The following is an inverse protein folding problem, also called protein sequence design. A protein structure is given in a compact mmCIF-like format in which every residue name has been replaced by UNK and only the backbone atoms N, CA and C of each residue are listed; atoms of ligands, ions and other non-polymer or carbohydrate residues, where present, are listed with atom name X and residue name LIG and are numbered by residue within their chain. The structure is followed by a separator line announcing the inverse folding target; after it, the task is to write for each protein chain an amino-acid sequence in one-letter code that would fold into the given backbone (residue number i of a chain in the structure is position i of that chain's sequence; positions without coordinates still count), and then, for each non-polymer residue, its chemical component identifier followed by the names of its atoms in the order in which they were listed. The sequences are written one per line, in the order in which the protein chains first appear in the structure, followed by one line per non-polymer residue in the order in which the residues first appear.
data_IF_052348132485
#
_entry.id   IF_052348132485
#
_cell.length_a   1.000
_cell.length_b   1.000
_cell.length_c   1.000
_cell.angle_alpha   90.00
_cell.angle_beta   90.00
_cell.angle_gamma   90.00
#
_symmetry.space_group_name_H-M   'P 1'
#
loop_
_entity.id
_entity.type
_entity.pdbx_description
1 polymer ?
#
# COMPACT_ATOMS: atom_id res chain seq x y z
N UNK A 1 77.39 -10.05 101.01
CA UNK A 1 76.15 -10.38 100.14
C UNK A 1 75.77 -11.66 99.76
N UNK A 2 74.93 -12.27 99.90
CA UNK A 2 74.89 -13.94 99.87
C UNK A 2 74.60 -14.19 98.68
N UNK A 3 75.02 -15.57 97.78
CA UNK A 3 74.41 -16.04 96.54
C UNK A 3 72.97 -16.35 96.66
N UNK A 4 72.19 -16.65 97.66
CA UNK A 4 70.95 -16.75 97.69
C UNK A 4 70.13 -15.76 97.32
N UNK A 5 70.49 -14.39 97.89
CA UNK A 5 69.87 -13.01 97.31
C UNK A 5 69.64 -13.15 95.73
N UNK A 6 70.60 -13.05 95.62
CA UNK A 6 70.79 -12.78 93.90
C UNK A 6 69.97 -14.11 92.79
N UNK A 7 70.49 -15.53 93.31
CA UNK A 7 69.39 -16.57 93.03
C UNK A 7 68.00 -16.44 93.02
N UNK A 8 67.36 -15.73 93.77
CA UNK A 8 66.26 -15.38 94.49
C UNK A 8 65.42 -14.07 93.20
N UNK A 9 66.05 -13.44 92.77
CA UNK A 9 66.29 -12.33 92.56
C UNK A 9 65.87 -12.74 90.63
N UNK A 10 66.72 -13.67 90.20
CA UNK A 10 66.67 -14.40 89.04
C UNK A 10 65.40 -15.34 88.92
N UNK A 11 64.88 -15.88 90.08
CA UNK A 11 63.65 -16.48 89.87
C UNK A 11 63.05 -15.55 89.86
N UNK A 12 62.72 -14.49 91.07
CA UNK A 12 61.20 -13.73 90.90
C UNK A 12 60.99 -12.78 89.43
N UNK A 13 62.39 -12.51 88.91
CA UNK A 13 62.68 -11.81 87.45
C UNK A 13 62.27 -12.56 86.64
N UNK A 14 62.73 -13.84 86.53
CA UNK A 14 62.45 -15.11 85.37
C UNK A 14 60.52 -15.32 85.81
N UNK A 15 59.96 -15.51 86.67
CA UNK A 15 58.75 -15.46 86.82
C UNK A 15 58.01 -14.65 86.62
N UNK A 16 58.07 -13.38 86.72
CA UNK A 16 57.48 -12.03 85.75
C UNK A 16 57.74 -11.96 84.88
N UNK A 17 58.95 -12.01 83.77
CA UNK A 17 58.92 -12.44 82.11
C UNK A 17 58.02 -13.57 81.95
N UNK A 18 58.12 -14.69 82.65
CA UNK A 18 57.34 -15.95 81.49
C UNK A 18 55.61 -15.05 81.79
N UNK A 19 55.12 -14.78 83.37
CA UNK A 19 53.92 -14.37 83.53
C UNK A 19 53.52 -13.24 82.40
N UNK A 20 54.23 -12.60 81.92
CA UNK A 20 54.15 -11.29 80.95
C UNK A 20 54.24 -11.73 79.45
N UNK A 21 54.85 -12.74 79.19
CA UNK A 21 54.76 -13.51 78.06
C UNK A 21 53.44 -14.22 78.10
N UNK A 22 52.80 -14.88 78.81
CA UNK A 22 51.86 -15.49 78.70
C UNK A 22 50.33 -14.35 78.98
N UNK A 23 50.77 -13.76 79.55
CA UNK A 23 49.80 -12.68 79.54
C UNK A 23 49.60 -11.91 78.38
N UNK A 24 50.77 -11.58 77.55
CA UNK A 24 50.95 -11.28 75.79
C UNK A 24 50.15 -11.97 75.08
N UNK A 25 50.72 -12.98 75.32
CA UNK A 25 50.04 -14.24 74.28
C UNK A 25 48.42 -14.39 74.56
N UNK A 26 47.93 -14.59 76.14
CA UNK A 26 46.31 -14.91 76.26
C UNK A 26 45.63 -13.43 75.64
N UNK A 27 46.52 -12.00 75.78
CA UNK A 27 45.51 -11.02 75.22
C UNK A 27 46.02 -11.00 73.64
N UNK A 28 47.21 -11.73 72.70
CA UNK A 28 46.79 -11.79 71.50
C UNK A 28 45.58 -12.45 70.96
N UNK A 29 45.57 -13.66 71.54
CA UNK A 29 44.46 -14.62 71.67
C UNK A 29 42.95 -14.40 71.64
N UNK A 30 43.28 -14.16 72.84
CA UNK A 30 41.71 -12.57 72.56
C UNK A 30 41.47 -11.70 71.96
N UNK A 31 42.54 -10.90 71.25
CA UNK A 31 42.41 -9.92 70.54
C UNK A 31 42.14 -10.69 68.72
N UNK A 32 42.67 -11.53 68.57
CA UNK A 32 41.93 -12.45 67.86
C UNK A 32 41.05 -12.67 67.51
N UNK A 33 40.29 -13.57 68.59
CA UNK A 33 38.94 -14.16 68.66
C UNK A 33 37.85 -12.86 68.59
N UNK A 34 38.42 -11.59 69.16
CA UNK A 34 37.69 -10.62 69.49
C UNK A 34 37.23 -10.19 67.85
N UNK A 35 38.72 -10.15 67.46
CA UNK A 35 38.80 -9.34 65.33
C UNK A 35 37.90 -10.48 64.63
N UNK A 36 37.92 -12.13 64.91
CA UNK A 36 37.85 -13.06 63.71
C UNK A 36 35.72 -13.33 64.18
N UNK A 37 35.43 -12.19 65.57
CA UNK A 37 33.67 -12.73 66.32
C UNK A 37 33.22 -11.63 65.64
N UNK A 38 34.18 -10.34 65.44
CA UNK A 38 33.15 -9.35 64.34
C UNK A 38 33.46 -9.63 62.93
N UNK A 39 34.34 -10.38 62.00
CA UNK A 39 34.66 -10.25 60.98
C UNK A 39 33.18 -11.37 60.59
N UNK A 40 33.67 -12.67 61.16
CA UNK A 40 31.81 -13.23 61.25
C UNK A 40 30.79 -13.15 61.33
N UNK A 41 30.56 -11.89 62.38
CA UNK A 41 29.41 -10.63 62.43
C UNK A 41 28.86 -10.01 61.40
N UNK A 42 30.03 -9.60 60.60
CA UNK A 42 30.20 -8.71 59.52
C UNK A 42 29.59 -9.58 58.29
N UNK A 43 30.31 -10.26 58.10
CA UNK A 43 29.83 -11.49 56.98
C UNK A 43 28.39 -11.86 56.94
N UNK A 44 28.21 -12.28 57.97
CA UNK A 44 27.12 -13.27 58.43
C UNK A 44 25.68 -12.08 58.31
N UNK A 45 25.88 -10.51 58.65
CA UNK A 45 25.32 -9.09 58.51
C UNK A 45 24.88 -9.19 56.84
N UNK A 46 25.98 -8.90 56.25
CA UNK A 46 26.15 -8.72 54.58
C UNK A 46 25.04 -10.19 53.75
N UNK A 47 25.75 -11.29 54.31
CA UNK A 47 25.11 -12.35 53.88
C UNK A 47 23.35 -12.27 53.84
N UNK A 48 22.94 -12.09 55.19
CA UNK A 48 21.53 -11.35 55.58
C UNK A 48 20.85 -10.45 54.82
N UNK A 49 21.70 -8.99 54.32
CA UNK A 49 21.39 -8.53 53.30
C UNK A 49 21.33 -9.05 52.25
N UNK A 50 22.19 -9.67 51.94
CA UNK A 50 22.31 -10.38 50.70
C UNK A 50 20.60 -11.43 49.86
N UNK A 51 20.67 -12.09 51.45
CA UNK A 51 19.71 -12.96 51.19
C UNK A 51 18.16 -12.20 51.32
N UNK A 52 18.27 -10.83 51.58
CA UNK A 52 16.97 -9.84 51.66
C UNK A 52 16.76 -9.44 50.12
N UNK A 53 18.02 -8.99 49.80
CA UNK A 53 17.53 -8.66 47.88
C UNK A 53 17.31 -10.03 47.50
N UNK A 54 17.74 -10.70 47.07
CA UNK A 54 17.22 -11.83 46.04
C UNK A 54 16.32 -11.94 46.83
N UNK A 55 15.57 -12.52 47.61
CA UNK A 55 14.30 -12.68 48.14
C UNK A 55 13.15 -11.70 47.52
N UNK A 56 13.76 -10.45 47.62
CA UNK A 56 12.54 -9.17 46.73
C UNK A 56 13.28 -9.30 45.43
N UNK A 57 13.62 -9.60 45.20
CA UNK A 57 14.36 -9.49 43.42
C UNK A 57 13.24 -10.95 43.17
N UNK A 58 13.43 -12.17 43.63
CA UNK A 58 12.89 -13.06 43.25
C UNK A 58 11.19 -13.20 43.39
N UNK A 59 10.32 -12.14 43.99
CA UNK A 59 9.37 -11.55 43.91
C UNK A 59 8.89 -11.04 42.95
N UNK A 60 9.74 -10.07 42.89
CA UNK A 60 9.50 -8.68 41.80
C UNK A 60 9.45 -10.02 40.34
N UNK A 61 10.61 -10.90 40.20
CA UNK A 61 10.35 -11.68 38.90
C UNK A 61 9.23 -12.43 39.08
N UNK A 62 8.83 -12.76 40.17
CA UNK A 62 7.59 -14.12 40.00
C UNK A 62 6.54 -13.32 39.50
N UNK A 63 6.01 -12.26 40.09
CA UNK A 63 5.19 -11.20 39.63
C UNK A 63 5.36 -10.64 38.54
N UNK A 64 6.28 -10.50 37.75
CA UNK A 64 6.53 -9.90 36.20
C UNK A 64 6.04 -10.71 35.80
N UNK A 65 6.71 -11.91 35.57
CA UNK A 65 6.06 -13.33 34.89
C UNK A 65 4.69 -13.18 34.89
N UNK A 66 3.62 -13.69 36.13
CA UNK A 66 3.04 -13.55 36.23
C UNK A 66 1.75 -12.69 35.27
N UNK A 67 2.03 -11.22 35.43
CA UNK A 67 1.79 -10.23 34.57
C UNK A 67 1.79 -10.44 33.43
N UNK A 68 2.95 -11.02 32.66
CA UNK A 68 3.14 -11.13 31.36
C UNK A 68 2.59 -12.98 30.96
N UNK A 69 2.45 -13.65 31.81
CA UNK A 69 1.48 -14.31 31.45
C UNK A 69 0.02 -14.35 31.30
N UNK A 70 -0.05 -13.24 32.27
CA UNK A 70 -1.82 -12.68 31.75
C UNK A 70 -1.63 -12.13 30.61
N UNK A 71 -1.44 -11.49 30.00
CA UNK A 71 -1.12 -10.31 28.87
C UNK A 71 -1.09 -11.55 27.51
N UNK A 72 -0.54 -12.54 27.70
CA UNK A 72 0.24 -13.32 27.04
C UNK A 72 -1.66 -14.30 26.18
N UNK A 73 -2.29 -14.77 27.56
CA UNK A 73 -3.44 -15.02 27.73
C UNK A 73 -4.56 -14.41 26.81
N UNK A 74 -4.99 -13.17 27.53
CA UNK A 74 -5.16 -12.15 26.57
C UNK A 74 -5.14 -12.28 24.83
N UNK A 75 -3.90 -11.93 24.92
CA UNK A 75 -3.40 -11.90 23.33
C UNK A 75 -4.08 -13.02 22.74
N UNK A 76 -3.70 -14.42 23.14
CA UNK A 76 -3.91 -16.12 22.42
C UNK A 76 -5.58 -15.54 22.38
N UNK A 77 -6.68 -15.11 23.71
CA UNK A 77 -8.14 -15.49 23.40
C UNK A 77 -8.32 -14.22 22.04
N UNK A 78 -7.96 -12.93 22.14
CA UNK A 78 -7.93 -12.17 20.95
C UNK A 78 -7.80 -12.67 19.69
N UNK A 79 -6.61 -13.58 19.82
CA UNK A 79 -6.30 -14.12 17.97
C UNK A 79 -7.04 -15.22 17.70
N UNK A 80 -7.36 -15.85 18.86
CA UNK A 80 -8.87 -17.54 18.57
C UNK A 80 -10.04 -16.79 18.36
N UNK A 81 -10.83 -15.75 18.62
CA UNK A 81 -11.46 -14.78 18.28
C UNK A 81 -11.63 -14.71 17.12
N UNK A 82 -10.18 -13.53 16.05
CA UNK A 82 -10.21 -13.02 15.36
C UNK A 82 -9.67 -14.26 14.52
N UNK A 83 -9.44 -15.40 14.56
CA UNK A 83 -9.63 -16.79 13.79
C UNK A 83 -11.12 -17.33 13.30
N UNK A 84 -11.44 -17.14 14.39
CA UNK A 84 -13.15 -18.25 14.35
C UNK A 84 -13.92 -16.98 13.27
N UNK A 85 -14.02 -15.56 13.74
CA UNK A 85 -14.52 -14.55 12.81
C UNK A 85 -13.95 -14.89 10.89
N UNK A 86 -12.89 -14.61 11.15
CA UNK A 86 -12.12 -15.16 9.90
C UNK A 86 -12.15 -16.68 9.30
N UNK A 87 -12.45 -18.00 9.94
CA UNK A 87 -12.85 -18.98 9.89
C UNK A 87 -14.46 -19.12 8.93
N UNK A 88 -15.51 -18.22 9.83
CA UNK A 88 -16.75 -18.29 9.56
C UNK A 88 -17.12 -16.94 8.61
N UNK A 89 -16.29 -16.48 8.06
CA UNK A 89 -16.22 -15.73 7.00
C UNK A 89 -15.55 -16.83 6.10
N UNK A 90 -15.02 -17.18 5.86
CA UNK A 90 -14.12 -18.15 5.00
C UNK A 90 -15.70 -19.14 4.35
N UNK A 91 -15.95 -19.78 5.78
CA UNK A 91 -17.32 -20.54 5.32
C UNK A 91 -18.10 -20.07 5.00
N UNK A 92 -18.63 -18.68 4.92
CA UNK A 92 -19.81 -17.85 3.83
C UNK A 92 -19.35 -17.60 2.63
N UNK A 93 -18.14 -17.61 2.60
CA UNK A 93 -17.64 -17.25 1.30
C UNK A 93 -17.45 -18.37 0.16
N UNK A 94 -17.48 -19.30 0.53
CA UNK A 94 -17.06 -20.53 0.16
C UNK A 94 -18.52 -21.56 0.14
N UNK A 95 -20.21 -20.73 0.34
CA UNK A 95 -20.70 -21.15 -0.37
C UNK A 95 -21.41 -20.02 -1.32
N UNK A 96 -21.57 -20.56 -2.50
CA UNK A 96 -21.58 -20.23 -3.65
C UNK A 96 -22.57 -19.64 -3.99
N UNK A 97 -22.49 -17.91 -4.70
CA UNK A 97 -23.31 -17.01 -4.06
C UNK A 97 -24.86 -17.05 -5.24
N UNK A 98 -25.48 -16.87 -4.29
CA UNK A 98 -27.05 -17.17 -5.33
C UNK A 98 -26.79 -16.85 -6.98
N UNK A 99 -27.66 -17.32 -7.20
CA UNK A 99 -27.16 -17.63 -8.70
C UNK A 99 -28.06 -16.01 -9.27
N UNK A 100 -28.55 -15.64 -8.84
CA UNK A 100 -29.08 -13.90 -9.31
C UNK A 100 -27.81 -12.74 -9.29
N UNK A 101 -27.32 -13.18 -7.74
CA UNK A 101 -25.99 -12.17 -7.63
C UNK A 101 -24.58 -12.76 -8.41
N UNK A 102 -24.64 -13.72 -8.67
CA UNK A 102 -23.61 -14.06 -9.12
C UNK A 102 -23.64 -13.86 -11.17
N UNK A 103 -25.19 -13.54 -11.46
CA UNK A 103 -25.69 -12.66 -12.94
C UNK A 103 -25.20 -11.64 -12.99
N UNK A 104 -25.83 -10.93 -11.94
CA UNK A 104 -25.66 -9.49 -11.73
C UNK A 104 -24.07 -9.20 -11.40
N UNK A 105 -23.44 -10.05 -10.59
CA UNK A 105 -21.52 -9.28 -10.80
C UNK A 105 -21.00 -9.78 -12.06
N UNK A 106 -21.57 -10.98 -12.91
CA UNK A 106 -20.78 -10.91 -14.10
C UNK A 106 -21.41 -9.76 -15.37
N UNK A 107 -22.69 -9.60 -14.87
CA UNK A 107 -23.42 -8.38 -16.08
C UNK A 107 -22.48 -6.96 -15.49
N UNK A 108 -22.24 -6.77 -14.14
CA UNK A 108 -21.81 -5.30 -14.08
C UNK A 108 -20.21 -5.78 -14.24
N UNK A 109 -19.47 -6.69 -14.34
CA UNK A 109 -18.17 -7.19 -15.10
C UNK A 109 -17.85 -6.42 -16.64
N UNK A 110 -19.15 -7.35 -17.11
CA UNK A 110 -18.84 -7.53 -18.33
C UNK A 110 -19.34 -5.74 -18.79
N UNK A 111 -19.97 -4.75 -18.20
CA UNK A 111 -20.09 -3.36 -18.72
C UNK A 111 -19.17 -2.58 -18.31
N UNK A 112 -18.00 -2.82 -16.88
CA UNK A 112 -17.41 -2.11 -16.72
C UNK A 112 -16.22 -2.50 -17.67
N UNK A 113 -15.76 -3.61 -18.02
CA UNK A 113 -14.89 -3.97 -19.05
C UNK A 113 -15.33 -3.57 -20.52
N UNK A 114 -16.46 -3.12 -21.04
CA UNK A 114 -16.95 -2.77 -22.51
C UNK A 114 -16.80 -1.04 -22.20
N UNK A 115 -17.15 -0.87 -20.95
CA UNK A 115 -16.80 0.72 -20.99
C UNK A 115 -15.37 1.33 -20.36
N UNK A 116 -14.35 0.05 -20.90
CA UNK A 116 -13.09 0.63 -20.35
C UNK A 116 -12.40 1.00 -18.76
N UNK A 117 -13.31 0.04 -17.98
CA UNK A 117 -12.70 0.32 -16.51
C UNK A 117 -12.62 -0.88 -16.54
N UNK A 118 -11.28 -2.04 -16.55
CA UNK A 118 -10.83 -2.88 -16.57
C UNK A 118 -10.15 -2.86 -15.05
N UNK A 119 -9.94 -1.51 -14.12
CA UNK A 119 -9.57 -1.89 -12.82
C UNK A 119 -10.15 -1.98 -11.99
N UNK A 120 -11.66 -1.85 -12.01
CA UNK A 120 -13.11 -2.05 -11.00
C UNK A 120 -13.26 -3.86 -11.36
N UNK A 121 -13.52 -4.33 -9.89
CA UNK A 121 -13.96 -5.89 -10.23
C UNK A 121 -14.50 -5.85 -8.87
N UNK A 122 -15.85 -6.27 -8.71
CA UNK A 122 -16.85 -6.87 -7.92
C UNK A 122 -16.01 -8.33 -7.50
N UNK A 123 -16.15 -8.84 -6.72
CA UNK A 123 -15.38 -10.32 -6.92
C UNK A 123 -16.76 -11.05 -5.95
N UNK A 124 -17.50 -10.47 -5.21
CA UNK A 124 -17.95 -11.31 -3.96
C UNK A 124 -19.01 -9.90 -3.66
N UNK A 125 -20.57 -10.93 -3.80
CA UNK A 125 -21.58 -9.95 -3.01
C UNK A 125 -22.91 -11.25 -2.63
N UNK A 126 -23.28 -11.08 -1.20
CA UNK A 126 -24.43 -12.59 -0.55
C UNK A 126 -25.40 -12.15 -0.64
N UNK A 127 -26.20 -11.07 -1.19
CA UNK A 127 -27.30 -10.81 -1.51
C UNK A 127 -27.97 -9.48 -2.45
N UNK A 128 -28.49 -9.17 -2.83
CA UNK A 128 -28.95 -7.92 -3.87
C UNK A 128 -30.38 -7.87 -3.13
N UNK A 129 -30.68 -6.66 -2.28
CA UNK A 129 -31.87 -5.72 -1.55
C UNK A 129 -32.01 -4.77 -1.94
N UNK A 130 -33.31 -3.74 -2.20
CA UNK A 130 -33.66 -3.01 -2.17
C UNK A 130 -32.74 -1.86 -3.42
N UNK A 131 -32.20 -2.93 -4.27
CA UNK A 131 -31.61 -2.15 -5.75
C UNK A 131 -29.92 -2.05 -5.09
N UNK A 132 -29.53 -3.05 -3.98
CA UNK A 132 -28.13 -2.59 -3.78
C UNK A 132 -27.41 -3.90 -3.36
N UNK A 133 -26.72 -4.08 -3.53
CA UNK A 133 -25.75 -5.48 -2.92
C UNK A 133 -24.90 -5.32 -1.83
N UNK A 134 -25.17 -6.52 -1.07
CA UNK A 134 -24.99 -6.42 0.17
C UNK A 134 -23.77 -7.30 0.72
N UNK A 135 -23.03 -6.97 1.17
CA UNK A 135 -21.52 -7.62 2.00
C UNK A 135 -20.80 -7.66 0.86
N UNK A 136 -20.58 -6.78 0.24
CA UNK A 136 -19.80 -6.45 -1.11
C UNK A 136 -18.31 -6.67 -0.91
N UNK A 137 -17.50 -7.30 -1.60
CA UNK A 137 -16.01 -7.12 -2.07
C UNK A 137 -15.72 -6.41 -3.24
N UNK A 138 -14.82 -5.94 -3.04
CA UNK A 138 -14.72 -5.05 -4.67
C UNK A 138 -13.05 -4.45 -4.43
N UNK A 139 -12.64 -5.01 -5.58
CA UNK A 139 -11.07 -3.79 -5.84
C UNK A 139 -11.18 -3.24 -7.00
N UNK A 140 -9.99 -1.75 -6.47
CA UNK A 140 -10.07 -0.71 -7.67
C UNK A 140 -8.33 -0.81 -7.90
N UNK A 141 -7.93 -1.65 -9.19
CA UNK A 141 -6.85 -0.59 -9.79
C UNK A 141 -6.96 0.34 -10.22
N UNK A 142 -5.86 1.26 -9.35
CA UNK A 142 -5.96 2.67 -10.33
C UNK A 142 -4.76 2.76 -11.37
N UNK A 143 -4.86 3.47 -12.04
CA UNK A 143 -3.98 3.51 -13.68
C UNK A 143 -2.86 4.20 -12.82
N UNK A 144 -2.54 4.59 -11.77
CA UNK A 144 -0.90 4.54 -11.53
C UNK A 144 -0.22 3.40 -11.32
N UNK A 145 -0.98 2.32 -11.20
CA UNK A 145 -0.78 0.79 -11.21
C UNK A 145 -0.03 0.30 -10.24
N UNK A 146 0.80 0.89 -9.09
CA UNK A 146 0.66 0.75 -8.34
C UNK A 146 -0.19 0.78 -6.82
N UNK A 147 -1.64 1.84 -6.76
CA UNK A 147 -2.97 1.79 -5.74
C UNK A 147 -3.78 1.05 -6.40
N UNK A 148 -3.85 -0.36 -5.26
CA UNK A 148 -4.68 -0.94 -5.29
C UNK A 148 -5.75 -0.44 -3.89
N UNK A 149 -7.00 -0.60 -4.40
CA UNK A 149 -8.05 0.02 -3.15
C UNK A 149 -8.57 -0.99 -3.05
N UNK A 150 -9.03 -1.84 -2.18
CA UNK A 150 -9.61 -3.48 -1.30
C UNK A 150 -10.61 -2.38 -0.31
N UNK A 151 -12.04 -2.79 -1.23
CA UNK A 151 -13.44 -2.95 -0.56
C UNK A 151 -14.05 -3.99 0.25
N UNK A 152 -14.65 -3.49 1.42
CA UNK A 152 -14.96 -4.70 2.14
C UNK A 152 -16.44 -3.49 2.76
N UNK A 153 -17.51 -3.49 1.78
CA UNK A 153 -18.51 -3.07 2.38
C UNK A 153 -19.50 -3.54 2.33
N UNK A 154 -20.66 -2.98 3.49
CA UNK A 154 -21.94 -3.97 3.72
C UNK A 154 -23.33 -3.72 2.75
N UNK A 155 -22.70 -2.23 1.89
CA UNK A 155 -23.97 -1.80 1.13
C UNK A 155 -22.87 -0.88 -0.52
N UNK A 156 -23.55 -1.61 -1.40
CA UNK A 156 -23.05 -0.60 -2.64
C UNK A 156 -24.64 -0.58 -3.39
N UNK A 157 -24.34 1.11 -3.99
CA UNK A 157 -25.64 1.36 -4.42
C UNK A 157 -25.34 1.83 -5.71
N UNK A 158 -25.63 1.91 -7.01
CA UNK A 158 -25.68 2.18 -8.23
C UNK A 158 -26.88 3.28 -8.74
N UNK A 159 -26.06 4.30 -8.89
CA UNK A 159 -27.17 5.25 -9.75
C UNK A 159 -26.68 5.92 -10.95
N UNK A 160 -27.16 5.72 -11.85
CA UNK A 160 -26.62 6.19 -13.61
C UNK A 160 -27.26 7.61 -13.88
N UNK A 161 -26.65 9.06 -14.13
CA UNK A 161 -27.24 10.02 -14.31
C UNK A 161 -27.17 10.31 -15.60
N UNK A 162 -28.01 10.04 -16.44
CA UNK A 162 -28.38 10.01 -17.94
C UNK A 162 -28.35 11.19 -18.89
N UNK A 163 -27.60 12.29 -17.91
CA UNK A 163 -27.92 13.27 -18.59
C UNK A 163 -26.13 13.42 -18.93
N UNK A 164 -25.58 13.02 -18.10
CA UNK A 164 -23.80 12.77 -18.47
C UNK A 164 -23.26 11.73 -18.56
N UNK A 165 -23.95 10.72 -18.55
CA UNK A 165 -23.64 9.32 -19.00
C UNK A 165 -22.83 9.06 -18.09
N UNK A 166 -23.08 9.25 -16.69
CA UNK A 166 -21.86 8.90 -15.44
C UNK A 166 -22.86 8.25 -14.10
N UNK A 167 -22.14 6.93 -13.83
CA UNK A 167 -22.42 6.01 -13.33
C UNK A 167 -21.86 6.16 -11.85
N UNK A 168 -22.31 6.35 -11.24
CA UNK A 168 -21.63 6.52 -9.53
C UNK A 168 -22.09 5.27 -8.51
N UNK A 169 -21.15 4.49 -8.33
CA UNK A 169 -21.25 3.56 -7.12
C UNK A 169 -20.76 4.21 -5.83
N UNK A 170 -21.85 3.73 -4.80
CA UNK A 170 -21.88 4.09 -3.62
C UNK A 170 -21.25 2.86 -2.61
N UNK A 171 -20.23 2.79 -1.99
CA UNK A 171 -19.82 2.07 -0.97
C UNK A 171 -19.75 2.17 0.29
N UNK A 172 -21.25 2.10 1.21
CA UNK A 172 -21.48 2.26 2.38
C UNK A 172 -21.07 1.33 3.34
N UNK A 173 -20.99 1.55 4.85
CA UNK A 173 -20.88 1.06 5.98
C UNK A 173 -19.69 -0.11 5.82
N UNK A 174 -18.60 -0.20 6.18
CA UNK A 174 -17.85 -1.28 6.10
C UNK A 174 -16.02 -0.69 5.75
N UNK A 175 -15.35 -1.02 5.12
CA UNK A 175 -14.22 -0.37 5.19
C UNK A 175 -13.26 -0.90 3.86
N UNK A 176 -12.45 0.54 3.58
CA UNK A 176 -11.64 0.29 2.73
C UNK A 176 -9.89 0.25 2.75
N UNK A 177 -9.59 -0.44 2.34
CA UNK A 177 -7.47 -0.64 2.02
C UNK A 177 -7.18 -0.18 1.00
N UNK A 178 -6.34 0.56 1.55
CA UNK A 178 -5.65 1.65 0.28
C UNK A 178 -4.52 2.02 0.82
N UNK A 179 -3.69 1.91 -0.40
CA UNK A 179 -2.12 2.04 0.06
C UNK A 179 -1.47 1.48 1.53
N UNK A 180 -1.83 0.71 1.69
CA UNK A 180 -1.76 -0.41 3.26
C UNK A 180 -2.25 0.76 4.13
N UNK A 181 -3.25 1.69 3.73
CA UNK A 181 -4.13 2.31 4.93
C UNK A 181 -5.40 1.76 5.12
N UNK A 182 -5.74 1.22 6.25
CA UNK A 182 -7.07 0.66 6.51
C UNK A 182 -8.13 1.88 7.02
N UNK A 183 -9.70 2.03 6.36
CA UNK A 183 -10.40 3.58 6.63
C UNK A 183 -11.35 2.64 6.91
N UNK A 184 -12.31 2.85 8.06
CA UNK A 184 -14.05 2.45 8.22
C UNK A 184 -14.50 3.62 7.17
N UNK A 185 -15.65 3.40 6.62
CA UNK A 185 -16.43 4.02 5.64
C UNK A 185 -17.73 4.11 6.74
N UNK A 186 -17.86 5.36 6.99
CA UNK A 186 -19.48 5.52 7.84
C UNK A 186 -20.65 5.06 6.74
N UNK A 187 -21.75 5.94 6.84
CA UNK A 187 -23.33 6.28 6.41
C UNK A 187 -23.30 6.65 4.68
N UNK A 188 -22.22 8.04 5.13
CA UNK A 188 -21.48 8.74 4.06
C UNK A 188 -20.97 7.49 2.77
N UNK A 189 -20.57 7.01 2.96
CA UNK A 189 -19.60 5.73 2.45
C UNK A 189 -18.30 6.44 1.77
N UNK A 190 -18.17 5.70 0.44
CA UNK A 190 -16.73 6.10 -0.54
C UNK A 190 -17.56 5.76 -1.69
N UNK A 191 -17.47 6.81 -3.00
CA UNK A 191 -18.32 7.10 -4.27
C UNK A 191 -17.02 6.67 -5.44
N UNK A 192 -17.30 5.78 -6.22
CA UNK A 192 -16.53 5.54 -7.26
C UNK A 192 -17.27 6.10 -8.24
N UNK A 193 -16.83 7.33 -8.82
CA UNK A 193 -17.01 7.70 -10.29
C UNK A 193 -16.60 7.32 -11.55
N UNK A 194 -17.88 6.81 -12.44
CA UNK A 194 -17.41 6.21 -14.22
C UNK A 194 -18.61 7.01 -14.75
N UNK A 195 -17.16 7.93 -15.66
CA UNK A 195 -17.82 8.90 -16.65
C UNK A 195 -18.00 8.41 -17.99
N UNK A 196 -18.49 8.40 -19.22
CA UNK A 196 -18.89 8.33 -20.18
C UNK A 196 -18.82 6.49 -20.73
N UNK A 197 -20.41 5.84 -19.19
CA UNK A 197 -20.51 5.05 -19.90
C UNK A 197 -21.82 4.93 -20.69
N UNK A 198 -22.15 3.47 -21.20
CA UNK A 198 -22.94 3.12 -22.11
C UNK A 198 -24.63 3.18 -21.50
N UNK A 199 -25.04 3.70 -20.56
CA UNK A 199 -26.34 4.11 -19.70
C UNK A 199 -27.40 3.41 -20.31
N UNK A 200 -27.31 2.93 -21.20
CA UNK A 200 -28.87 2.42 -21.96
C UNK A 200 -28.38 0.74 -22.01
N UNK A 201 -27.28 0.52 -22.30
CA UNK A 201 -26.64 -0.97 -21.86
C UNK A 201 -26.80 -1.28 -20.72
N UNK A 202 -26.74 -0.14 -19.61
CA UNK A 202 -26.42 -0.57 -17.80
C UNK A 202 -28.20 -0.83 -17.89
N UNK A 203 -28.56 0.40 -18.13
CA UNK A 203 -30.08 0.16 -17.71
C UNK A 203 -30.82 -1.55 -18.31
N UNK A 204 -30.65 -1.80 -19.39
CA UNK A 204 -31.04 -3.05 -20.06
C UNK A 204 -30.31 -4.41 -19.22
N UNK A 205 -29.22 -4.38 -18.78
CA UNK A 205 -28.72 -5.54 -18.40
C UNK A 205 -28.78 -5.76 -16.69
N UNK A 206 -28.52 -4.08 -16.15
CA UNK A 206 -28.86 -4.28 -14.86
C UNK A 206 -30.21 -3.32 -14.13
N UNK A 207 -31.56 -3.35 -14.87
CA UNK A 207 -32.38 -2.95 -14.18
C UNK A 207 -33.11 -3.11 -12.43
N UNK A 208 -32.60 -3.84 -12.06
CA UNK A 208 -33.11 -4.69 -10.60
C UNK A 208 -32.01 -3.67 -9.86
N UNK A 209 -30.96 -3.45 -10.49
CA UNK A 209 -30.12 -2.73 -9.48
C UNK A 209 -29.61 -1.17 -9.64
N UNK A 210 -29.81 -0.95 -10.72
CA UNK A 210 -29.41 0.34 -10.77
C UNK A 210 -30.61 1.20 -10.89
N UNK A 211 -30.20 2.36 -10.54
CA UNK A 211 -30.84 3.66 -9.97
C UNK A 211 -31.20 5.18 -11.17
N UNK A 212 -31.46 4.95 -12.52
CA UNK A 212 -31.83 5.91 -13.39
C UNK A 212 -32.24 7.47 -13.08
N UNK A 213 -31.29 8.37 -13.60
CA UNK A 213 -31.65 9.74 -13.32
C UNK A 213 -32.18 10.81 -14.14
N UNK A 214 -32.43 11.60 -14.23
CA UNK A 214 -32.40 12.48 -15.68
C UNK A 214 -33.04 11.97 -16.70
N UNK A 215 -32.65 12.51 -18.16
CA UNK A 215 -33.21 11.71 -19.22
C UNK A 215 -31.95 12.09 -19.85
N UNK A 216 -31.82 10.90 -20.88
CA UNK A 216 -30.81 11.27 -21.87
C UNK A 216 -30.73 12.44 -22.87
N UNK A 217 -29.73 12.83 -22.91
CA UNK A 217 -30.02 13.92 -24.03
C UNK A 217 -30.78 13.21 -25.24
N UNK A 218 -32.01 14.49 -26.00
CA UNK A 218 -31.98 14.06 -27.20
C UNK A 218 -31.04 13.63 -27.99
N UNK A 219 -31.26 12.73 -28.92
CA UNK A 219 -30.69 12.19 -29.56
C UNK A 219 -29.26 12.97 -30.34
N UNK A 220 -28.34 14.14 -30.19
CA UNK A 220 -28.21 14.99 -30.66
C UNK A 220 -27.32 13.67 -32.17
N UNK A 221 -27.81 13.92 -33.15
CA UNK A 221 -26.76 13.34 -34.34
C UNK A 221 -25.66 12.23 -33.67
N UNK A 222 -25.61 11.37 -34.24
CA UNK A 222 -24.89 10.56 -33.15
C UNK A 222 -23.74 10.89 -33.64
N UNK A 223 -22.61 11.51 -32.82
CA UNK A 223 -21.07 12.04 -32.90
C UNK A 223 -20.74 10.58 -33.89
N UNK A 224 -20.51 11.12 -35.10
CA UNK A 224 -20.67 9.61 -36.14
C UNK A 224 -20.22 8.96 -35.77
N UNK A 225 -20.50 7.75 -35.55
CA UNK A 225 -19.78 6.55 -34.62
C UNK A 225 -18.72 5.82 -35.87
N UNK A 226 -17.74 6.76 -35.67
CA UNK A 226 -16.63 7.13 -36.37
C UNK A 226 -15.73 5.59 -36.68
N UNK A 227 -15.89 5.35 -37.76
CA UNK A 227 -15.27 3.68 -37.90
C UNK A 227 -13.92 3.25 -37.28
N UNK A 228 -14.05 2.62 -36.29
CA UNK A 228 -12.83 1.85 -35.70
C UNK A 228 -12.18 0.88 -36.43
N UNK A 229 -10.54 1.24 -36.79
CA UNK A 229 -9.70 0.03 -36.92
C UNK A 229 -10.25 -1.15 -35.55
N UNK A 230 -10.37 -2.61 -36.11
CA UNK A 230 -10.00 -3.84 -35.75
C UNK A 230 -8.83 -3.32 -34.33
N UNK A 231 -8.97 -4.42 -33.22
CA UNK A 231 -8.19 -4.23 -31.68
C UNK A 231 -6.88 -4.67 -32.38
N UNK A 232 -6.80 -5.71 -33.44
CA UNK A 232 -5.28 -5.96 -34.06
C UNK A 232 -4.77 -5.18 -34.70
N UNK A 233 -5.31 -4.07 -35.86
CA UNK A 233 -4.38 -3.27 -36.10
C UNK A 233 -4.39 -2.26 -35.05
N UNK A 234 -4.92 -1.68 -34.30
CA UNK A 234 -4.76 -1.07 -33.16
C UNK A 234 -3.90 -0.92 -32.53
N UNK A 235 -3.22 -2.37 -31.99
CA UNK A 235 -2.30 -3.08 -31.42
C UNK A 235 -0.75 -2.97 -32.35
N UNK A 236 -0.84 -3.10 -33.73
CA UNK A 236 0.12 -3.10 -34.26
C UNK A 236 1.01 -1.68 -35.06
N UNK A 237 -0.69 -0.59 -34.73
CA UNK A 237 -0.10 1.04 -34.93
C UNK A 237 0.41 1.14 -33.39
N UNK A 238 -0.44 1.32 -32.21
CA UNK A 238 0.56 1.10 -30.48
C UNK A 238 2.14 0.30 -30.50
N UNK A 239 2.10 -0.81 -30.81
CA UNK A 239 3.46 -1.29 -31.45
C UNK A 239 4.20 -0.33 -32.11
N UNK A 240 4.51 0.17 -33.62
CA UNK A 240 4.46 0.75 -34.19
C UNK A 240 5.15 2.37 -33.20
N UNK A 241 4.03 2.89 -33.10
CA UNK A 241 4.39 4.52 -31.96
C UNK A 241 5.08 3.93 -30.99
N UNK A 242 5.00 2.74 -30.29
CA UNK A 242 5.80 2.49 -28.91
C UNK A 242 7.72 2.67 -30.00
N UNK A 243 7.61 1.62 -30.61
CA UNK A 243 9.22 1.85 -31.24
C UNK A 243 10.17 2.76 -32.02
N UNK A 244 9.08 3.68 -32.10
CA UNK A 244 9.13 5.10 -32.69
C UNK A 244 9.95 5.75 -31.49
N UNK A 245 9.15 5.44 -30.47
CA UNK A 245 9.18 6.93 -29.14
C UNK A 245 10.53 6.02 -28.66
N UNK A 246 10.54 4.84 -28.27
CA UNK A 246 11.76 3.78 -27.81
C UNK A 246 12.90 4.50 -28.61
N UNK A 247 12.76 4.84 -29.90
CA UNK A 247 14.50 5.44 -30.63
C UNK A 247 14.38 6.55 -30.25
N UNK A 248 13.71 7.96 -29.33
CA UNK A 248 13.31 8.91 -29.36
C UNK A 248 14.31 9.18 -27.52
N UNK A 249 15.16 9.96 -28.05
CA UNK A 249 16.18 10.39 -26.75
C UNK A 249 15.43 11.57 -25.68
N UNK A 250 14.16 10.91 -25.65
CA UNK A 250 13.80 12.43 -24.43
C UNK A 250 13.35 11.94 -23.19
N UNK A 251 13.48 12.72 -22.36
CA UNK A 251 13.87 13.05 -20.54
C UNK A 251 12.81 11.93 -20.18
N UNK A 252 11.76 11.84 -20.96
CA UNK A 252 10.50 10.40 -20.39
C UNK A 252 10.53 9.97 -21.40
N UNK A 253 10.37 8.34 -20.69
CA UNK A 253 10.45 7.23 -21.40
C UNK A 253 8.88 6.77 -22.00
N UNK A 254 8.30 7.65 -23.44
CA UNK A 254 6.84 7.58 -23.69
C UNK A 254 6.44 6.58 -23.68
N UNK A 255 5.06 6.00 -23.27
CA UNK A 255 4.67 5.30 -24.48
C UNK A 255 2.94 5.16 -24.18
N UNK A 256 2.68 4.95 -26.05
CA UNK A 256 1.60 4.66 -26.13
C UNK A 256 0.51 3.91 -25.30
N UNK A 257 -0.33 3.32 -24.59
CA UNK A 257 -1.48 2.19 -24.61
C UNK A 257 -2.52 1.84 -24.90
N UNK A 258 -2.73 3.13 -25.89
CA UNK A 258 -4.29 2.84 -26.60
C UNK A 258 -4.45 3.96 -27.84
N UNK A 259 -4.98 3.35 -28.69
CA UNK A 259 -5.54 4.18 -29.67
C UNK A 259 -6.73 3.34 -30.27
N UNK A 260 -7.86 4.21 -30.91
CA UNK A 260 -8.76 3.91 -30.89
C UNK A 260 -9.12 3.85 -32.81
N UNK A 261 -8.56 4.46 -33.07
CA UNK A 261 -8.75 4.64 -34.95
C UNK A 261 -7.64 5.60 -35.32
N UNK A 262 -7.28 5.12 -36.57
CA UNK A 262 -6.66 5.61 -37.50
C UNK A 262 -6.78 6.48 -39.14
N UNK A 263 -6.70 8.12 -38.96
CA UNK A 263 -7.38 8.88 -40.35
C UNK A 263 -6.39 9.67 -40.76
N UNK A 264 -5.99 9.58 -42.11
CA UNK A 264 -5.20 10.66 -42.43
C UNK A 264 -4.27 11.20 -41.69
N UNK A 265 -3.37 10.12 -41.60
CA UNK A 265 -1.95 10.04 -40.78
C UNK A 265 -2.25 10.48 -39.17
N UNK A 266 -3.51 10.34 -39.10
CA UNK A 266 -3.56 10.56 -37.02
C UNK A 266 -4.30 9.84 -36.85
N UNK A 267 -3.92 9.31 -35.62
CA UNK A 267 -4.09 8.71 -34.52
C UNK A 267 -5.40 8.95 -33.79
N UNK A 268 -6.86 8.68 -33.54
CA UNK A 268 -8.03 9.09 -32.80
C UNK A 268 -7.99 8.43 -31.37
N UNK A 269 -8.26 8.74 -30.50
CA UNK A 269 -8.54 8.92 -28.61
C UNK A 269 -7.63 8.12 -28.48
N UNK A 270 -6.45 8.84 -28.17
CA UNK A 270 -4.77 8.19 -27.75
C UNK A 270 -4.71 8.55 -26.11
N UNK A 271 -4.42 7.62 -25.67
CA UNK A 271 -4.12 7.37 -24.18
C UNK A 271 -2.17 7.31 -24.42
N UNK A 272 -1.85 7.83 -23.25
CA UNK A 272 -0.21 7.94 -23.71
C UNK A 272 0.67 8.16 -22.11
N UNK A 273 1.71 7.30 -21.51
CA UNK A 273 2.60 7.73 -20.33
C UNK A 273 3.43 7.96 -21.03
N UNK A 274 4.47 8.58 -19.78
CA UNK A 274 5.55 9.17 -19.69
C UNK A 274 6.12 8.54 -18.34
N UNK A 275 7.25 7.67 -18.51
CA UNK A 275 7.96 7.28 -17.26
C UNK A 275 9.28 7.74 -17.20
N UNK A 276 9.96 7.99 -15.95
CA UNK A 276 11.16 8.46 -15.33
C UNK A 276 11.90 7.60 -15.38
N UNK A 277 13.36 7.63 -15.51
CA UNK A 277 14.40 7.21 -15.55
C UNK A 277 14.40 5.58 -14.45
N UNK A 278 13.52 5.52 -14.10
CA UNK A 278 13.22 4.64 -12.23
C UNK A 278 12.46 4.04 -13.08
N UNK A 279 11.53 3.91 -14.52
CA UNK A 279 10.37 3.80 -14.96
C UNK A 279 9.50 3.70 -14.59
N UNK A 280 9.04 4.87 -13.32
CA UNK A 280 8.47 4.95 -12.71
C UNK A 280 7.50 5.94 -13.41
N UNK A 281 5.99 5.96 -13.62
CA UNK A 281 4.88 6.91 -14.24
C UNK A 281 5.06 8.57 -14.00
N UNK A 282 5.54 9.10 -14.54
CA UNK A 282 5.70 10.15 -14.35
C UNK A 282 4.84 11.37 -15.06
N UNK A 283 4.32 11.21 -15.87
CA UNK A 283 2.97 11.92 -16.79
C UNK A 283 1.87 11.00 -17.67
N UNK A 284 0.86 11.31 -17.83
CA UNK A 284 -0.20 10.67 -18.40
C UNK A 284 -0.94 11.72 -19.24
N UNK A 285 -1.46 11.37 -20.43
CA UNK A 285 -2.04 12.34 -21.47
C UNK A 285 -3.77 11.37 -21.79
N UNK A 286 -4.54 11.81 -22.14
CA UNK A 286 -5.87 11.71 -23.23
C UNK A 286 -5.42 12.15 -24.11
N UNK A 287 -5.57 12.40 -25.36
CA UNK A 287 -5.85 13.25 -26.41
C UNK A 287 -6.49 12.98 -27.57
N UNK A 288 -7.58 13.67 -28.22
CA UNK A 288 -8.51 13.26 -28.91
C UNK A 288 -7.74 13.00 -30.39
N UNK A 289 -7.12 13.48 -30.49
CA UNK A 289 -5.68 13.14 -32.09
C UNK A 289 -4.55 13.39 -31.73
N UNK A 290 -3.49 12.36 -31.97
CA UNK A 290 -2.08 12.45 -32.13
C UNK A 290 -1.88 12.00 -33.71
N UNK A 291 -0.86 12.66 -34.13
CA UNK A 291 0.10 12.95 -35.18
C UNK A 291 1.53 12.40 -35.00
N UNK A 292 2.61 12.30 -35.86
CA UNK A 292 3.74 12.15 -35.96
C UNK A 292 3.84 13.35 -37.01
N UNK A 293 4.43 14.22 -36.79
CA UNK A 293 4.87 15.34 -37.97
C UNK A 293 6.40 15.18 -38.13
N UNK A 294 6.58 14.90 -39.36
CA UNK A 294 7.80 15.29 -40.16
C UNK A 294 8.16 16.52 -40.29
N UNK A 295 9.52 17.26 -40.27
CA UNK A 295 9.90 18.26 -40.78
C UNK A 295 11.43 17.38 -41.84
N UNK A 296 10.89 17.56 -42.52
CA UNK A 296 12.10 17.47 -43.92
C UNK A 296 13.51 18.17 -44.25
N UNK A 297 13.21 19.70 -44.01
CA UNK A 297 14.18 20.32 -43.91
C UNK A 297 15.24 20.51 -42.84
N UNK A 298 14.51 20.51 -41.45
CA UNK A 298 15.34 20.21 -40.01
C UNK A 298 15.53 19.01 -39.78
N UNK A 299 15.31 17.79 -40.64
CA UNK A 299 15.17 16.38 -40.65
C UNK A 299 14.97 15.79 -39.07
N UNK A 300 13.74 16.62 -38.17
CA UNK A 300 13.21 16.37 -36.98
C UNK A 300 12.25 15.47 -37.09
N UNK A 301 11.40 14.65 -36.07
CA UNK A 301 10.22 14.46 -35.97
C UNK A 301 9.88 14.54 -34.87
N UNK A 302 8.28 15.20 -34.80
CA UNK A 302 7.25 15.51 -33.18
C UNK A 302 6.26 14.80 -33.13
N UNK A 303 6.17 13.95 -32.13
CA UNK A 303 4.21 13.78 -31.70
C UNK A 303 3.61 14.91 -31.38
N UNK A 304 2.38 15.03 -31.79
CA UNK A 304 1.21 16.17 -31.66
C UNK A 304 0.03 15.80 -31.27
N UNK A 305 -0.09 16.27 -29.98
CA UNK A 305 -1.27 15.97 -28.95
C UNK A 305 -1.94 16.69 -29.38
N UNK A 306 -3.55 16.82 -29.66
CA UNK A 306 -4.68 17.87 -29.78
C UNK A 306 -5.56 17.19 -28.83
N UNK A 307 -6.68 18.45 -28.43
CA UNK A 307 -7.75 18.24 -27.69
C UNK A 307 -7.47 17.14 -26.50
N UNK A 308 -7.37 17.61 -25.32
CA UNK A 308 -6.97 16.41 -24.69
C UNK A 308 -6.66 17.32 -23.24
N UNK A 309 -6.07 16.39 -22.30
CA UNK A 309 -5.62 16.41 -21.30
C UNK A 309 -4.26 15.65 -20.46
N UNK A 310 -3.24 16.52 -20.60
CA UNK A 310 -1.88 16.08 -20.09
C UNK A 310 -1.75 15.91 -18.15
N UNK A 311 -1.52 15.17 -17.83
CA UNK A 311 -1.43 15.02 -16.19
C UNK A 311 -0.11 14.61 -16.26
N UNK A 312 0.82 15.62 -15.21
CA UNK A 312 1.74 15.60 -14.26
C UNK A 312 2.08 15.71 -13.03
N UNK A 313 3.21 15.25 -12.32
CA UNK A 313 3.30 15.81 -11.12
C UNK A 313 3.25 17.15 -10.86
N UNK A 314 3.87 18.09 -12.06
CA UNK A 314 3.35 19.59 -11.64
C UNK A 314 1.61 19.88 -11.54
N UNK A 315 1.08 19.06 -11.98
CA UNK A 315 -0.71 19.40 -11.99
C UNK A 315 -1.27 19.02 -13.55
N UNK A 316 -2.92 19.21 -13.63
CA UNK A 316 -3.39 18.65 -14.95
C UNK A 316 -3.37 19.88 -15.89
N UNK A 317 -2.80 19.57 -16.89
CA UNK A 317 -2.56 20.93 -18.09
C UNK A 317 -3.79 20.76 -19.12
N UNK A 318 -4.51 21.27 -19.67
CA UNK A 318 -5.58 21.12 -21.10
C UNK A 318 -4.54 21.03 -21.84
N UNK A 319 -4.90 20.40 -23.33
CA UNK A 319 -4.18 19.81 -24.40
C UNK A 319 -4.74 20.86 -25.59
N UNK A 320 -4.67 22.14 -25.76
CA UNK A 320 -5.20 22.83 -26.64
C UNK A 320 -5.46 22.61 -28.25
N UNK A 321 -5.83 23.49 -29.09
CA UNK A 321 -6.23 22.78 -30.37
C UNK A 321 -4.50 22.99 -30.85
N UNK A 322 -3.89 23.97 -30.64
CA UNK A 322 -2.99 24.03 -30.84
C UNK A 322 -1.78 22.83 -31.00
N UNK A 323 -1.97 21.95 -29.95
CA UNK A 323 -1.44 20.79 -29.65
C UNK A 323 -0.28 21.04 -28.63
N UNK A 324 -0.06 20.12 -28.04
CA UNK A 324 1.19 19.44 -27.41
C UNK A 324 2.05 18.91 -28.10
N UNK A 325 3.12 19.17 -28.51
CA UNK A 325 4.45 18.80 -29.02
C UNK A 325 5.41 18.27 -27.91
N UNK A 326 5.69 17.10 -28.83
CA UNK A 326 6.84 16.29 -28.27
C UNK A 326 8.02 16.15 -29.32
N UNK A 327 9.30 17.00 -28.94
CA UNK A 327 10.26 16.08 -29.67
C UNK A 327 10.73 15.25 -29.67
N UNK A 328 11.18 14.37 -30.53
CA UNK A 328 11.24 13.02 -30.92
C UNK A 328 13.17 13.09 -31.13
N UNK A 329 13.91 13.57 -30.09
CA UNK A 329 14.64 13.30 -30.54
C UNK A 329 15.94 12.33 -30.65
N UNK A 330 16.71 12.25 -31.87
CA UNK A 330 17.40 11.25 -32.10
C UNK A 330 16.69 10.27 -33.34
N UNK A 331 15.41 10.61 -33.65
CA UNK A 331 14.27 10.05 -34.60
C UNK A 331 14.16 10.95 -36.27
N UNK A 332 15.20 10.94 -36.85
CA UNK A 332 15.15 11.49 -38.71
C UNK A 332 13.74 11.33 -38.90
N UNK A 333 13.57 11.91 -39.99
CA UNK A 333 12.26 11.99 -40.58
C UNK A 333 12.18 11.35 -41.31
N UNK A 334 13.41 10.36 -42.03
CA UNK A 334 13.32 9.08 -42.39
C UNK A 334 12.82 8.11 -41.70
N UNK A 335 13.51 7.57 -40.57
CA UNK A 335 13.47 6.99 -39.74
C UNK A 335 11.86 6.81 -39.30
N UNK A 336 11.54 7.87 -38.86
CA UNK A 336 10.20 8.17 -38.92
C UNK A 336 8.91 7.39 -39.80
N UNK A 337 9.40 8.25 -41.25
CA UNK A 337 8.77 7.70 -42.27
C UNK A 337 8.54 5.78 -42.60
N UNK A 338 9.68 5.43 -42.19
CA UNK A 338 10.15 4.33 -41.98
C UNK A 338 9.60 3.15 -41.37
N UNK A 339 9.37 3.99 -40.18
CA UNK A 339 8.70 2.93 -38.73
C UNK A 339 7.22 2.84 -38.73
N UNK A 340 6.46 4.56 -39.64
CA UNK A 340 5.27 4.43 -39.20
C UNK A 340 4.65 4.16 -40.96
N UNK A 341 5.25 3.54 -41.73
CA UNK A 341 4.90 3.12 -43.15
C UNK A 341 4.28 4.18 -43.80
N UNK A 342 5.04 5.16 -43.81
CA UNK A 342 4.83 6.59 -44.25
C UNK A 342 2.99 7.29 -43.68
N UNK A 343 2.99 6.50 -42.80
CA UNK A 343 1.80 7.72 -41.33
C UNK A 343 2.19 8.89 -41.11
N UNK A 344 2.98 9.66 -41.54
CA UNK A 344 3.16 11.03 -41.23
C UNK A 344 2.64 12.14 -41.48
N UNK A 345 2.29 13.17 -40.62
CA UNK A 345 2.40 14.57 -41.43
C UNK A 345 3.25 15.26 -41.77
N UNK A 346 3.31 16.05 -42.56
CA UNK A 346 4.54 17.24 -42.89
C UNK A 346 4.27 18.47 -42.15
N UNK A 347 5.65 18.82 -41.58
CA UNK A 347 5.39 20.03 -40.84
C UNK A 347 5.75 21.18 -41.87
N UNK A 348 4.58 22.45 -41.61
CA UNK A 348 4.80 24.11 -42.53
C UNK A 348 5.39 23.99 -42.24
#
# INVERSE_FOLDING_TARGET
MSVRAFLGLIVVVGGIATCLLLWSDNRRLRLGRAAHAERVAADAAELERTIERLELELHQAIETRQSLLGTIDEKIAELDELRAERQERLRRATKAPPEGVRLALLAIQRRLEADGYDGLRFLSAARIEDRELREVEATEYRRDWFSTAVYSVDRASFELDRATSTLTIRCREGKVIANDVERELGENGETIVLTSVDGRAWEAELPYLLVARGAYPEDVEPEQVLPSIDDATARIWVERLNLLLDQAETDLHYRVARVRDLRDARFVDVLMHGYDEHKQLAASGKSSTCEVRVDPSADTAELVLRDGTWRSRTGKTPIEESGMRILLHGVDAASARATMLGMVTEGS
#
